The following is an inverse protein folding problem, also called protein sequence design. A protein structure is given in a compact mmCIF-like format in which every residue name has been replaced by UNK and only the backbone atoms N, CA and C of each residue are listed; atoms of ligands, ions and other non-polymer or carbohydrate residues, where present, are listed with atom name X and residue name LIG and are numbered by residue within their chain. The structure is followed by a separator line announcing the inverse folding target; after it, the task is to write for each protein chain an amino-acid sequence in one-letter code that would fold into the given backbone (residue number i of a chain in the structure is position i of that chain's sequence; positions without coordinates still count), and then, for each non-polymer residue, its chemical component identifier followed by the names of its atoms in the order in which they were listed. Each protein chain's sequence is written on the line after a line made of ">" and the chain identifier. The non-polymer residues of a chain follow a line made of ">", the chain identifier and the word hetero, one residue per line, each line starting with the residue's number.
data_IF_864084988727
#
_entry.id   IF_864084988727
#
_cell.length_a   1.000
_cell.length_b   1.000
_cell.length_c   1.000
_cell.angle_alpha   90.00
_cell.angle_beta   90.00
_cell.angle_gamma   90.00
#
_symmetry.space_group_name_H-M   'P 1'
#
loop_
_entity.id
_entity.type
_entity.pdbx_description
1 polymer ?
#
# COMPACT_ATOMS: atom_id res chain seq x y z
N UNK A 1 -5.10 6.70 23.10
CA UNK A 1 -5.50 4.81 23.58
C UNK A 1 -4.33 4.67 22.79
N UNK A 2 -4.31 3.05 23.34
CA UNK A 2 -3.54 1.73 22.45
C UNK A 2 -4.75 1.48 21.75
N UNK A 3 -3.65 1.05 20.86
CA UNK A 3 -4.74 0.28 19.83
C UNK A 3 -4.62 -0.64 20.02
N UNK A 4 -6.00 -1.58 20.04
CA UNK A 4 -6.55 -2.65 20.07
C UNK A 4 -6.01 -3.61 18.82
N UNK A 5 -5.95 -5.10 19.72
CA UNK A 5 -4.71 -5.62 18.63
C UNK A 5 -6.15 -6.54 17.81
N UNK A 6 -5.54 -6.88 16.68
CA UNK A 6 -6.30 -7.18 15.35
C UNK A 6 -7.36 -8.41 15.35
N UNK A 7 -8.48 -8.28 15.29
CA UNK A 7 -9.48 -9.10 15.85
C UNK A 7 -8.96 -10.26 15.09
N UNK A 8 -8.43 -11.22 13.99
CA UNK A 8 -8.02 -12.07 13.19
C UNK A 8 -6.50 -12.12 13.05
N UNK A 9 -5.86 -12.63 13.33
CA UNK A 9 -4.29 -13.15 12.92
C UNK A 9 -4.04 -13.17 11.03
N UNK A 10 -5.04 -13.71 10.97
CA UNK A 10 -4.85 -14.20 9.06
C UNK A 10 -5.81 -14.24 8.46
N UNK A 11 -6.13 -13.57 7.29
CA UNK A 11 -6.73 -13.67 6.32
C UNK A 11 -7.95 -14.91 6.30
N UNK A 12 -7.26 -16.04 6.34
CA UNK A 12 -7.90 -17.32 6.51
C UNK A 12 -8.53 -17.30 7.91
N UNK A 13 -8.41 -17.06 8.57
CA UNK A 13 -9.27 -16.75 9.91
C UNK A 13 -10.12 -15.87 9.77
N UNK A 14 -9.89 -14.74 9.23
CA UNK A 14 -11.42 -13.55 8.96
C UNK A 14 -12.14 -14.27 8.05
N UNK A 15 -11.96 -14.54 6.83
CA UNK A 15 -12.96 -15.63 6.06
C UNK A 15 -13.62 -16.16 6.66
N UNK A 16 -13.40 -17.38 7.57
CA UNK A 16 -14.24 -18.03 8.30
C UNK A 16 -15.37 -17.72 8.99
N UNK A 17 -15.51 -16.21 9.42
CA UNK A 17 -16.17 -15.59 10.48
C UNK A 17 -17.01 -14.41 9.75
N UNK A 18 -16.41 -14.01 8.51
CA UNK A 18 -16.78 -12.65 7.80
C UNK A 18 -17.37 -13.01 6.27
N UNK A 19 -17.92 -12.35 5.89
CA UNK A 19 -18.99 -12.92 4.47
C UNK A 19 -18.42 -11.83 3.83
N UNK A 20 -18.49 -12.48 2.70
CA UNK A 20 -17.66 -11.29 1.25
C UNK A 20 -18.64 -10.99 0.58
N UNK A 21 -18.98 -9.73 0.28
CA UNK A 21 -19.96 -9.21 -0.28
C UNK A 21 -20.83 -8.37 0.87
N UNK A 22 -21.02 -8.86 1.81
CA UNK A 22 -21.63 -8.53 3.12
C UNK A 22 -20.36 -7.31 3.96
N UNK A 23 -19.52 -7.99 4.85
CA UNK A 23 -18.27 -7.56 5.47
C UNK A 23 -17.13 -6.73 5.13
N UNK A 24 -16.65 -7.59 3.76
CA UNK A 24 -15.84 -6.94 2.71
C UNK A 24 -16.00 -7.57 1.43
N UNK A 25 -15.32 -7.17 1.08
CA UNK A 25 -14.37 -7.47 -0.78
C UNK A 25 -13.53 -7.29 -1.48
N UNK A 26 -12.79 -8.68 -1.91
CA UNK A 26 -12.04 -8.89 -3.23
C UNK A 26 -11.79 -7.74 -4.06
N UNK A 27 -11.21 -6.82 -4.94
CA UNK A 27 -11.58 -6.79 -5.79
C UNK A 27 -9.92 -6.89 -6.45
N UNK A 28 -9.58 -7.16 -7.94
CA UNK A 28 -8.36 -7.54 -8.65
C UNK A 28 -8.80 -6.64 -9.87
N UNK A 29 -7.61 -6.79 -9.98
CA UNK A 29 -7.65 -5.81 -11.92
C UNK A 29 -6.27 -6.67 -12.14
N UNK A 30 -6.24 -7.25 -13.17
CA UNK A 30 -4.36 -8.16 -13.38
C UNK A 30 -4.53 -7.49 -14.31
N UNK A 31 -3.26 -6.95 -14.73
CA UNK A 31 -2.63 -6.53 -16.49
C UNK A 31 -1.55 -7.04 -16.76
N UNK A 32 -1.03 -6.60 -17.82
CA UNK A 32 0.08 -7.69 -18.45
C UNK A 32 1.35 -6.54 -18.18
N UNK A 33 1.71 -6.49 -16.58
CA UNK A 33 2.81 -5.64 -15.62
C UNK A 33 3.25 -6.35 -15.03
N UNK A 34 4.81 -6.01 -15.07
CA UNK A 34 5.31 -6.46 -13.70
C UNK A 34 4.89 -5.77 -12.38
N UNK A 35 4.95 -4.76 -12.23
CA UNK A 35 4.51 -4.51 -10.81
C UNK A 35 2.58 -4.38 -10.37
N UNK A 36 2.36 -4.37 -9.14
CA UNK A 36 1.27 -4.63 -8.72
C UNK A 36 1.38 -3.42 -7.74
N UNK A 37 -0.30 -2.65 -7.63
CA UNK A 37 -0.19 -2.05 -6.84
C UNK A 37 -1.69 -2.69 -5.47
N UNK A 38 -1.36 -2.61 -4.66
CA UNK A 38 -2.05 -3.34 -3.39
C UNK A 38 -2.23 -2.86 -2.11
N UNK A 39 -3.94 -2.84 -1.93
CA UNK A 39 -4.11 -2.01 -1.03
C UNK A 39 -4.63 -3.13 -0.31
N UNK A 40 -4.13 -3.82 0.91
CA UNK A 40 -4.69 -4.58 1.78
C UNK A 40 -5.45 -4.41 2.73
N UNK A 41 -5.71 -3.33 2.87
CA UNK A 41 -7.04 -2.63 4.74
C UNK A 41 -7.19 -1.46 3.57
N UNK A 42 -8.23 -1.66 2.32
CA UNK A 42 -8.55 -1.05 1.80
C UNK A 42 -10.36 -0.42 2.08
N UNK A 43 -11.12 0.21 1.11
CA UNK A 43 -12.44 0.51 2.01
C UNK A 43 -12.57 1.48 3.25
N UNK A 44 -13.51 0.58 4.29
CA UNK A 44 -14.04 1.43 4.93
C UNK A 44 -12.14 0.84 6.59
N UNK A 45 -11.35 -0.10 6.22
CA UNK A 45 -10.55 -0.44 7.20
C UNK A 45 -10.07 0.86 7.25
N UNK A 46 -9.18 1.11 6.25
CA UNK A 46 -8.30 2.16 6.29
C UNK A 46 -8.57 3.31 4.60
N UNK A 47 -9.41 4.25 5.14
CA UNK A 47 -10.61 5.32 4.11
C UNK A 47 -9.60 5.90 3.42
N UNK A 48 -10.04 5.73 1.75
CA UNK A 48 -9.57 6.47 0.89
C UNK A 48 -8.24 5.56 0.13
N UNK A 49 -7.91 4.56 0.69
CA UNK A 49 -6.73 3.72 0.34
C UNK A 49 -7.28 3.12 -0.72
N UNK A 50 -8.28 3.10 -0.84
CA UNK A 50 -9.07 1.89 -2.32
C UNK A 50 -8.71 3.02 -3.72
N UNK A 51 -8.88 4.15 -3.47
CA UNK A 51 -9.20 5.31 -4.51
C UNK A 51 -7.40 5.82 -4.87
N UNK A 52 -6.57 5.83 -3.72
CA UNK A 52 -5.51 6.31 -4.30
C UNK A 52 -4.71 5.03 -4.62
N UNK A 53 -4.87 3.85 -4.32
CA UNK A 53 -4.32 2.56 -4.99
C UNK A 53 -4.54 2.56 -6.22
N UNK A 54 -5.79 2.79 -7.13
CA UNK A 54 -6.51 2.93 -8.30
C UNK A 54 -5.96 4.12 -8.85
N UNK A 55 -5.80 5.46 -8.28
CA UNK A 55 -4.94 6.22 -8.80
C UNK A 55 -3.66 6.53 -9.15
N UNK A 56 -3.03 5.09 -8.57
CA UNK A 56 -1.57 4.91 -8.61
C UNK A 56 -1.62 4.27 -9.99
N UNK A 57 -2.44 2.86 -9.67
CA UNK A 57 -2.71 1.98 -10.89
C UNK A 57 -2.80 2.51 -12.29
N UNK A 58 -3.80 2.99 -12.02
CA UNK A 58 -4.23 4.35 -13.37
C UNK A 58 -4.60 2.87 -14.52
N UNK A 59 -4.92 1.74 -14.64
CA UNK A 59 -5.32 1.30 -15.73
C UNK A 59 -3.53 0.44 -16.13
N UNK A 60 -2.73 0.87 -15.72
CA UNK A 60 -1.61 0.34 -16.43
C UNK A 60 -0.66 -0.81 -15.54
N UNK A 61 -0.92 -0.66 -14.44
CA UNK A 61 -0.18 -1.72 -13.18
C UNK A 61 -1.25 -2.51 -12.68
N UNK A 62 -1.31 -3.51 -12.30
CA UNK A 62 -1.91 -4.86 -11.72
C UNK A 62 -2.96 -4.01 -10.20
N UNK A 63 -3.43 -4.22 -10.10
CA UNK A 63 -4.20 -3.96 -8.71
C UNK A 63 -5.12 -4.92 -8.30
N UNK A 64 -4.55 -4.71 -6.79
CA UNK A 64 -5.65 -5.30 -5.47
C UNK A 64 -5.85 -4.46 -4.54
N UNK A 65 -6.98 -5.06 -4.11
CA UNK A 65 -7.65 -4.52 -2.81
C UNK A 65 -8.37 -5.16 -2.12
N UNK A 66 -8.39 -4.98 -0.55
CA UNK A 66 -9.26 -5.62 0.13
C UNK A 66 -10.08 -4.72 0.78
N UNK A 67 -11.30 -4.73 0.88
CA UNK A 67 -11.95 -3.83 1.38
C UNK A 67 -13.05 -4.08 2.02
N UNK A 68 -12.81 -3.22 3.18
CA UNK A 68 -14.10 -3.67 4.54
C UNK A 68 -15.05 -2.52 4.03
N UNK A 69 -16.50 -3.22 4.24
CA UNK A 69 -17.86 -2.30 3.49
C UNK A 69 -18.33 -1.52 4.32
N UNK A 70 -18.55 -1.87 5.60
CA UNK A 70 -19.23 -1.07 6.75
C UNK A 70 -18.29 -0.21 7.49
N UNK A 71 -18.91 1.26 7.05
CA UNK A 71 -18.10 2.51 7.58
C UNK A 71 -18.59 1.93 9.74
N UNK A 72 -19.18 1.52 9.80
CA UNK A 72 -19.72 1.14 11.33
C UNK A 72 -18.78 0.48 12.30
N UNK A 73 -17.79 -0.17 11.18
CA UNK A 73 -16.52 -1.29 12.23
C UNK A 73 -15.10 -0.37 12.38
N UNK A 74 -15.07 -1.04 13.73
CA UNK A 74 -13.68 -0.40 13.91
C UNK A 74 -12.38 -1.23 13.28
N UNK A 75 -11.61 -0.28 12.89
CA UNK A 75 -10.08 -0.63 12.22
C UNK A 75 -9.63 -1.83 12.79
N UNK A 76 -9.84 -2.06 13.77
CA UNK A 76 -8.95 -3.60 14.10
C UNK A 76 -10.04 -4.93 13.97
N UNK A 77 -11.31 -4.92 13.38
CA UNK A 77 -12.08 -6.12 13.33
C UNK A 77 -11.85 -6.71 11.67
N UNK A 78 -11.47 -5.78 11.30
CA UNK A 78 -11.39 -6.76 9.77
C UNK A 78 -9.70 -6.23 9.05
N UNK A 79 -8.89 -5.40 10.00
CA UNK A 79 -7.43 -5.25 9.85
C UNK A 79 -6.37 -6.57 10.24
N UNK A 80 -5.81 -7.20 9.47
CA UNK A 80 -4.71 -8.57 9.43
C UNK A 80 -3.52 -7.49 8.90
N UNK A 81 -2.66 -7.66 9.98
CA UNK A 81 -1.28 -7.26 9.92
C UNK A 81 -0.50 -7.84 8.53
N UNK A 82 0.28 -6.68 8.05
CA UNK A 82 0.88 -7.40 6.32
C UNK A 82 1.63 -8.17 6.80
N UNK A 83 1.97 -8.56 7.61
CA UNK A 83 3.12 -9.92 7.77
C UNK A 83 2.18 -11.31 7.53
N UNK A 84 1.15 -11.10 8.13
CA UNK A 84 0.18 -12.26 8.13
C UNK A 84 -1.20 -12.30 7.42
N UNK A 85 -0.90 -11.12 6.58
CA UNK A 85 -1.90 -11.57 4.96
C UNK A 85 -1.86 -12.42 4.21
N UNK A 86 -2.78 -13.32 4.45
CA UNK A 86 -2.39 -14.29 3.55
C UNK A 86 -3.44 -14.64 2.94
N UNK A 87 -4.17 -13.55 1.95
CA UNK A 87 -4.99 -13.88 1.00
C UNK A 87 -4.86 -14.89 -0.12
N UNK A 88 -5.56 -15.44 -0.61
CA UNK A 88 -4.48 -15.89 -2.04
C UNK A 88 -4.59 -15.67 -3.15
N UNK A 89 -5.61 -14.38 -3.42
CA UNK A 89 -5.74 -13.91 -4.73
C UNK A 89 -4.33 -12.48 -4.45
N UNK A 90 -4.32 -11.83 -3.49
CA UNK A 90 -2.91 -10.90 -3.15
C UNK A 90 -1.71 -11.78 -3.04
N UNK A 91 -1.80 -12.95 -2.79
CA UNK A 91 -0.19 -13.36 -2.57
C UNK A 91 -0.04 -14.16 -4.06
N UNK A 92 -1.03 -14.83 -4.80
CA UNK A 92 -0.73 -14.71 -6.29
C UNK A 92 -0.29 -13.82 -7.02
N UNK A 93 -0.70 -12.74 -7.36
CA UNK A 93 -0.39 -11.53 -7.59
C UNK A 93 1.01 -10.93 -7.36
N UNK A 94 0.89 -11.08 -5.96
CA UNK A 94 2.51 -10.77 -5.51
C UNK A 94 3.91 -11.28 -5.94
N UNK A 95 3.55 -12.17 -5.48
CA UNK A 95 4.71 -13.64 -6.58
C UNK A 95 4.94 -13.75 -7.44
N UNK A 96 3.78 -12.65 -8.44
CA UNK A 96 4.12 -12.56 -10.01
C UNK A 96 4.25 -11.34 -10.09
N UNK A 97 4.77 -10.58 -8.97
CA UNK A 97 4.89 -9.50 -9.94
C UNK A 97 6.59 -9.30 -9.22
N UNK A 98 7.45 -8.16 -9.95
CA UNK A 98 8.74 -7.83 -10.00
C UNK A 98 9.16 -6.40 -9.10
N UNK A 99 7.67 -5.81 -8.94
CA UNK A 99 7.50 -4.17 -8.31
C UNK A 99 6.52 -4.42 -7.45
N UNK A 100 6.63 -4.52 -6.26
CA UNK A 100 5.53 -4.74 -5.20
C UNK A 100 5.49 -3.45 -4.43
N UNK A 101 4.35 -2.54 -4.65
CA UNK A 101 3.79 -1.40 -3.48
C UNK A 101 2.30 -1.49 -3.15
N UNK A 102 2.56 -1.61 -1.26
CA UNK A 102 1.44 -1.65 -0.64
C UNK A 102 1.01 -0.26 -0.25
N UNK A 103 -0.26 0.35 -0.39
CA UNK A 103 -1.03 1.22 0.15
C UNK A 103 -1.71 1.46 1.16
N UNK A 104 -1.29 2.13 2.25
CA UNK A 104 -1.65 1.80 3.87
C UNK A 104 -2.02 2.95 4.15
N UNK A 105 -3.19 3.04 5.04
CA UNK A 105 -3.53 4.05 5.42
C UNK A 105 -3.09 4.29 7.82
N UNK A 106 -2.59 5.54 7.66
CA UNK A 106 -2.34 5.93 9.02
C UNK A 106 -3.11 6.69 10.14
N UNK A 107 -2.65 7.01 11.44
CA UNK A 107 -3.71 8.13 12.39
C UNK A 107 -2.54 8.74 12.03
N UNK A 108 -2.80 9.98 12.61
CA UNK A 108 -2.12 11.56 12.26
C UNK A 108 -0.59 11.54 13.10
N UNK A 109 -1.44 11.15 14.58
CA UNK A 109 -0.43 11.21 15.28
C UNK A 109 0.95 12.05 15.76
N UNK A 110 2.28 11.90 15.41
CA UNK A 110 3.46 12.44 15.59
C UNK A 110 3.80 13.45 14.14
N UNK A 111 2.61 13.19 13.11
CA UNK A 111 4.00 13.52 11.87
C UNK A 111 2.00 13.19 11.28
N UNK A 112 1.13 14.29 11.24
CA UNK A 112 -0.08 14.04 10.43
C UNK A 112 -0.09 14.89 8.84
N UNK A 113 1.44 15.32 8.55
CA UNK A 113 1.41 15.76 6.94
C UNK A 113 2.69 14.95 6.18
N UNK A 114 3.39 13.67 6.15
CA UNK A 114 4.19 13.45 5.75
C UNK A 114 3.55 11.95 5.65
N UNK A 115 4.00 11.52 4.14
CA UNK A 115 3.82 9.61 3.77
C UNK A 115 4.81 9.40 3.98
N UNK A 116 4.59 8.29 5.09
CA UNK A 116 6.08 7.49 5.38
C UNK A 116 6.25 6.21 3.97
N UNK A 117 7.62 6.31 4.26
CA UNK A 117 7.66 5.32 2.62
C UNK A 117 8.66 4.24 3.58
N UNK A 118 8.25 2.78 3.63
CA UNK A 118 9.05 2.18 4.02
C UNK A 118 8.95 0.83 2.98
N UNK A 119 9.52 -0.49 3.14
CA UNK A 119 10.08 -1.68 2.92
C UNK A 119 11.41 -2.24 2.64
N UNK A 120 11.24 -3.04 1.73
CA UNK A 120 12.77 -3.48 2.10
C UNK A 120 13.91 -2.64 0.38
N UNK A 121 12.50 -2.26 -0.57
CA UNK A 121 13.26 -1.89 -1.60
C UNK A 121 13.48 -0.58 -1.39
N UNK A 122 14.73 -0.46 -0.93
CA UNK A 122 15.39 0.85 -0.41
C UNK A 122 15.36 1.66 -1.84
N UNK A 123 16.00 1.31 -2.91
CA UNK A 123 16.29 2.42 -3.92
C UNK A 123 15.25 2.79 -4.48
N UNK A 124 13.96 1.65 -5.01
CA UNK A 124 12.60 2.10 -4.66
C UNK A 124 11.66 3.21 -4.05
N UNK A 125 11.84 2.87 -2.89
CA UNK A 125 11.69 3.93 -1.32
C UNK A 125 11.86 5.23 -1.93
N UNK A 126 13.47 5.48 -2.08
CA UNK A 126 14.00 6.65 -2.27
C UNK A 126 13.18 7.33 -3.05
N UNK A 127 13.67 6.97 -4.48
CA UNK A 127 12.83 7.19 -5.37
C UNK A 127 11.33 7.96 -5.19
N UNK A 128 10.74 7.23 -4.76
CA UNK A 128 9.43 7.69 -4.23
C UNK A 128 9.26 8.89 -3.69
N UNK A 129 10.13 9.02 -2.60
CA UNK A 129 10.49 9.87 -1.53
C UNK A 129 10.73 11.27 -2.20
N UNK A 130 11.92 11.03 -2.67
CA UNK A 130 12.18 12.26 -4.09
C UNK A 130 11.52 13.08 -4.62
N UNK A 131 10.79 11.79 -5.42
CA UNK A 131 9.35 12.42 -6.31
C UNK A 131 8.12 12.99 -5.46
N UNK A 132 7.93 12.56 -4.74
CA UNK A 132 6.73 13.37 -3.60
C UNK A 132 7.20 14.30 -3.08
N UNK A 133 8.36 14.85 -3.33
CA UNK A 133 9.13 15.87 -2.38
C UNK A 133 9.29 17.22 -3.18
N UNK A 134 9.58 16.41 -4.47
CA UNK A 134 9.80 17.24 -5.76
C UNK A 134 8.02 17.92 -6.53
N UNK A 135 7.14 17.19 -5.83
CA UNK A 135 5.97 17.35 -6.35
C UNK A 135 5.13 18.43 -5.15
N UNK A 136 5.76 18.98 -4.11
CA UNK A 136 5.38 19.29 -2.83
C UNK A 136 4.53 18.61 -2.00
N UNK A 137 5.01 17.17 -1.93
CA UNK A 137 3.93 16.71 -0.79
C UNK A 137 5.22 15.92 -0.03
N UNK A 138 4.59 15.91 1.48
CA UNK A 138 5.94 15.57 2.72
C UNK A 138 5.54 14.20 2.32
N UNK A 139 6.85 13.57 2.75
CA UNK A 139 7.54 11.84 2.12
C UNK A 139 8.54 11.94 3.25
N UNK A 140 8.40 10.65 4.10
CA UNK A 140 10.22 10.40 4.82
C UNK A 140 10.22 8.94 4.82
N UNK A 141 11.33 8.78 4.25
CA UNK A 141 11.49 7.15 4.75
C UNK A 141 12.38 6.66 5.68
N UNK A 142 11.26 5.26 5.80
CA UNK A 142 11.36 4.55 7.01
C UNK A 142 12.08 3.46 7.03
N UNK A 143 13.12 3.55 7.79
CA UNK A 143 14.38 2.36 8.54
C UNK A 143 13.95 1.29 9.13
N UNK A 144 14.71 0.20 8.83
CA UNK A 144 14.36 -0.81 9.84
C UNK A 144 14.54 -0.42 11.32
N UNK A 145 13.57 -0.95 11.87
CA UNK A 145 13.52 -1.12 13.16
C UNK A 145 12.74 0.12 13.83
N UNK A 146 12.26 1.42 12.72
CA UNK A 146 11.23 2.20 12.63
C UNK A 146 9.84 1.47 12.56
N UNK A 147 9.01 2.70 13.43
CA UNK A 147 7.62 2.30 13.31
C UNK A 147 6.94 2.06 11.82
N UNK A 148 6.57 1.04 11.57
CA UNK A 148 5.20 1.19 10.55
C UNK A 148 6.68 1.05 8.83
N UNK A 149 8.12 0.94 9.16
CA UNK A 149 9.00 0.37 8.44
C UNK A 149 8.87 -0.58 6.90
N UNK A 150 7.55 -1.69 7.33
CA UNK A 150 7.36 -2.64 6.55
C UNK A 150 8.73 -3.19 6.24
N UNK A 151 9.68 -3.59 7.09
CA UNK A 151 10.99 -3.88 6.82
C UNK A 151 10.90 -5.97 7.19
N UNK A 152 9.66 -6.38 7.46
CA UNK A 152 9.90 -7.44 7.49
C UNK A 152 9.88 -8.59 6.02
N UNK A 153 10.40 -9.35 5.72
CA UNK A 153 10.61 -10.30 4.60
C UNK A 153 8.80 -10.90 4.86
N UNK A 154 8.51 -11.46 5.76
CA UNK A 154 7.07 -11.67 5.62
C UNK A 154 5.90 -10.67 5.20
N UNK A 155 6.21 -9.28 5.42
CA UNK A 155 5.50 -7.84 4.56
C UNK A 155 4.82 -8.72 3.70
N UNK A 156 3.70 -8.25 3.27
CA UNK A 156 3.01 -8.88 1.51
C UNK A 156 3.66 -8.22 0.63
N UNK A 157 4.12 -6.81 1.33
CA UNK A 157 4.80 -6.09 -0.17
C UNK A 157 6.25 -6.42 -0.25
N UNK A 158 6.68 -7.47 0.23
CA UNK A 158 8.19 -7.91 0.67
C UNK A 158 7.90 -9.63 -0.44
N UNK A 159 6.98 -10.08 -0.37
CA UNK A 159 7.03 -10.96 -1.04
C UNK A 159 6.52 -11.45 -2.61
N UNK A 160 7.19 -10.61 -3.28
CA UNK A 160 7.28 -10.44 -4.79
C UNK A 160 8.20 -11.12 -5.20
N UNK A 161 8.61 -10.94 -6.70
CA UNK A 161 9.55 -11.91 -7.22
C UNK A 161 11.08 -11.28 -6.52
N UNK A 162 11.13 -10.07 -6.35
CA UNK A 162 12.46 -9.92 -5.76
C UNK A 162 13.16 -9.67 -4.55
N UNK A 163 11.75 -10.31 -4.01
CA UNK A 163 12.02 -10.48 -2.54
C UNK A 163 12.15 -9.39 -1.73
N UNK A 164 11.92 -8.12 -2.23
CA UNK A 164 12.06 -6.49 -2.01
C UNK A 164 10.79 -6.03 -2.36
N UNK A 165 10.42 -5.20 -1.75
CA UNK A 165 9.31 -4.23 -1.88
C UNK A 165 9.00 -2.80 -1.27
N UNK A 166 8.00 -1.92 -1.50
CA UNK A 166 7.57 -0.99 -0.78
C UNK A 166 6.27 -1.20 -0.12
N UNK A 167 6.23 0.10 1.29
CA UNK A 167 4.80 -0.01 1.65
C UNK A 167 5.16 1.65 1.92
N UNK A 168 3.30 2.44 1.34
CA UNK A 168 3.27 4.15 1.70
C UNK A 168 2.25 3.71 2.96
N UNK A 169 2.96 4.50 4.02
CA UNK A 169 1.49 4.65 5.01
C UNK A 169 1.27 5.92 5.23
N UNK A 170 0.35 6.38 4.75
CA UNK A 170 -0.41 7.82 4.34
C UNK A 170 -0.97 8.24 5.68
N UNK A 171 -0.48 9.56 6.02
CA UNK A 171 -1.67 9.89 6.98
C UNK A 171 -3.01 9.99 7.06
N UNK A 172 -3.77 10.13 7.41
CA UNK A 172 -5.30 10.47 7.59
C UNK A 172 -5.81 11.69 7.02
N UNK A 173 -5.29 12.70 7.67
CA UNK A 173 -5.04 14.46 7.18
C UNK A 173 -4.79 14.34 5.25
N UNK A 174 -3.74 13.97 5.49
CA UNK A 174 -3.36 13.48 3.79
C UNK A 174 -4.16 12.97 3.06
N UNK A 175 -4.56 11.56 3.12
CA UNK A 175 -6.08 11.18 2.44
C UNK A 175 -6.98 11.76 2.52
N UNK A 176 -7.34 12.50 3.37
CA UNK A 176 -8.70 13.53 3.05
C UNK A 176 -8.64 14.37 2.41
N UNK A 177 -7.48 15.01 2.63
CA UNK A 177 -6.93 16.25 1.74
C UNK A 177 -6.53 15.84 0.12
N UNK A 178 -6.24 14.35 -0.29
CA UNK A 178 -6.28 14.38 -1.75
C UNK A 178 -7.44 14.00 -2.28
N UNK A 179 -8.53 13.11 -1.27
CA UNK A 179 -10.00 12.96 -1.34
C UNK A 179 -10.31 14.37 -1.89
N UNK A 180 -10.73 15.26 -1.40
CA UNK A 180 -11.06 16.49 -1.43
C UNK A 180 -10.20 17.37 -3.02
N UNK A 181 -9.26 16.80 -3.54
CA UNK A 181 -8.70 17.71 -4.36
C UNK A 181 -8.28 16.37 -5.79
N UNK A 182 -9.00 16.13 -6.13
CA UNK A 182 -8.95 15.31 -7.72
C UNK A 182 -7.24 15.77 -8.18
N UNK A 183 -7.13 16.78 -8.56
CA UNK A 183 -5.94 17.25 -9.17
C UNK A 183 -5.18 17.04 -8.29
N UNK A 184 -4.50 17.21 -7.15
CA UNK A 184 -3.62 16.78 -5.95
C UNK A 184 -3.63 15.37 -6.02
N UNK A 185 -5.08 14.44 -5.93
CA UNK A 185 -4.98 13.07 -5.78
C UNK A 185 -3.89 12.62 -7.39
N UNK A 186 -4.09 13.41 -8.65
CA UNK A 186 -3.60 12.80 -9.42
C UNK A 186 -2.26 13.05 -9.39
N UNK A 187 -1.57 14.38 -9.35
CA UNK A 187 -0.38 14.69 -8.49
C UNK A 187 0.38 13.85 -8.32
N UNK A 188 -0.12 13.70 -6.37
CA UNK A 188 0.68 12.52 -6.10
C UNK A 188 0.65 11.30 -6.37
N UNK A 189 -0.49 10.77 -6.99
CA UNK A 189 -0.16 9.75 -7.51
C UNK A 189 0.88 9.55 -9.34
N UNK A 190 0.66 10.66 -10.03
CA UNK A 190 1.79 11.18 -10.86
C UNK A 190 3.10 10.52 -10.12
N UNK A 191 3.64 11.76 -9.28
CA UNK A 191 5.13 11.56 -8.78
C UNK A 191 5.40 9.94 -8.24
N UNK A 192 3.92 9.43 -7.73
CA UNK A 192 4.74 7.63 -7.34
C UNK A 192 4.76 7.06 -8.97
N UNK A 193 4.28 7.21 -9.51
CA UNK A 193 4.25 6.41 -10.94
C UNK A 193 5.66 6.91 -11.50
N UNK A 194 5.73 8.35 -11.68
CA UNK A 194 7.68 8.44 -12.11
C UNK A 194 8.46 7.67 -11.58
N UNK A 195 8.30 7.82 -10.67
CA UNK A 195 9.49 7.17 -9.49
C UNK A 195 9.47 5.31 -10.09
N UNK A 196 8.47 4.70 -10.23
CA UNK A 196 7.82 3.05 -10.53
C UNK A 196 8.69 3.38 -11.95
N UNK A 197 8.41 3.95 -13.02
CA UNK A 197 9.02 4.38 -14.18
C UNK A 197 10.41 4.36 -14.53
N UNK A 198 10.84 5.13 -13.47
CA UNK A 198 12.22 5.61 -13.52
C UNK A 198 12.86 4.66 -12.79
N UNK A 199 12.41 3.70 -12.27
CA UNK A 199 12.93 2.68 -11.49
C UNK A 199 13.11 0.99 -12.28
N UNK A 200 11.96 0.94 -13.02
CA UNK A 200 11.54 0.00 -14.06
C UNK A 200 12.64 0.31 -14.65
N UNK A 201 13.10 1.57 -15.65
CA UNK A 201 14.06 1.60 -16.31
C UNK A 201 15.71 0.91 -16.22
N UNK A 202 15.90 1.30 -14.79
CA UNK A 202 17.37 0.72 -14.30
C UNK A 202 17.05 -0.65 -14.03
N UNK A 203 16.04 -1.28 -13.75
CA UNK A 203 16.08 -2.32 -13.44
C UNK A 203 15.97 -3.02 -15.13
N UNK A 204 15.93 -2.52 -16.69
CA UNK A 204 15.85 -2.81 -17.33
C UNK A 204 17.38 -3.10 -17.93
N UNK A 205 18.33 -1.98 -17.73
CA UNK A 205 18.96 -1.48 -18.33
C UNK A 205 20.49 -2.24 -17.55
N UNK A 206 20.27 -2.29 -16.38
CA UNK A 206 21.41 -3.30 -15.48
C UNK A 206 22.19 -1.95 -14.46
N UNK A 207 21.97 -1.13 -14.51
CA UNK A 207 22.37 -0.26 -14.51
C UNK A 207 22.36 0.02 -12.86
N UNK A 208 23.85 0.02 -11.91
CA UNK A 208 23.47 0.63 -10.36
C UNK A 208 22.49 1.52 -9.64
N UNK A 209 21.58 1.28 -8.84
CA UNK A 209 21.18 2.83 -8.33
C UNK A 209 21.83 3.02 -7.16
#
# INVERSE_FOLDING_TARGET
>A
MARLPDRYNSFSALRERETEGVDYRVRVESRSSPVAIIAPHAGFIEPATSEIALTIANGRFSLYRFEGLDPARLHHELHVTSENFDEPIANDLVANSAIVIAIHGRADREDPESSWVGGLDTSLRNLIVEALRRDGFAAVARKKGEALAGASAGNICNRGQRQVGVQLEIPRGVRDALMADAEKLKQYASAIRGAIDEFGRVLSSGEDL
#
